data_IF_691744963088
#
_entry.id   IF_691744963088
#
_cell.length_a   1.000
_cell.length_b   1.000
_cell.length_c   1.000
_cell.angle_alpha   90.00
_cell.angle_beta   90.00
_cell.angle_gamma   90.00
#
_symmetry.space_group_name_H-M   'P 1'
#
loop_
_entity.id
_entity.type
_entity.pdbx_description
1 polymer ?
#
# COMPACT_ATOMS: atom_id res chain seq x y z
N UNK A 1 1.98 -24.89 -15.69
CA UNK A 1 2.20 -24.01 -14.41
C UNK A 1 0.74 -23.85 -13.64
N UNK A 2 0.69 -23.85 -12.63
CA UNK A 2 -0.90 -23.19 -12.17
C UNK A 2 -0.59 -21.82 -11.97
N UNK A 3 -1.72 -21.19 -11.82
CA UNK A 3 -1.68 -19.78 -11.25
C UNK A 3 -0.86 -19.31 -9.89
N UNK A 4 -1.48 -20.24 -9.22
CA UNK A 4 -0.96 -20.30 -7.92
C UNK A 4 0.89 -20.33 -7.67
N UNK A 5 1.38 -20.75 -8.56
CA UNK A 5 2.56 -21.26 -8.92
C UNK A 5 3.11 -19.74 -9.42
N UNK A 6 2.60 -19.25 -10.45
CA UNK A 6 2.79 -18.28 -11.37
C UNK A 6 3.06 -17.13 -10.19
N UNK A 7 1.91 -16.46 -9.67
CA UNK A 7 2.16 -15.50 -8.45
C UNK A 7 3.26 -15.69 -7.58
N UNK A 8 3.46 -16.99 -7.03
CA UNK A 8 4.58 -17.43 -6.67
C UNK A 8 5.87 -17.08 -6.98
N UNK A 9 6.26 -17.78 -8.25
CA UNK A 9 7.36 -16.99 -9.21
C UNK A 9 7.71 -15.83 -9.25
N UNK A 10 6.52 -15.07 -9.49
CA UNK A 10 6.22 -13.37 -9.38
C UNK A 10 7.02 -13.34 -8.14
N UNK A 11 6.37 -12.96 -6.82
CA UNK A 11 7.13 -12.74 -6.16
C UNK A 11 8.03 -12.94 -5.39
N UNK A 12 9.02 -14.33 -5.93
CA UNK A 12 9.89 -14.26 -5.24
C UNK A 12 10.98 -13.94 -6.62
N UNK A 13 10.69 -13.20 -7.73
CA UNK A 13 11.23 -12.56 -8.69
C UNK A 13 11.11 -10.81 -8.22
N UNK A 14 9.91 -10.44 -7.66
CA UNK A 14 9.96 -9.13 -6.86
C UNK A 14 10.94 -8.79 -5.98
N UNK A 15 10.51 -10.14 -5.36
CA UNK A 15 11.81 -10.09 -3.80
C UNK A 15 13.26 -10.18 -3.91
N UNK A 16 13.94 -10.65 -5.20
CA UNK A 16 14.96 -10.94 -5.78
C UNK A 16 15.77 -9.41 -6.05
N UNK A 17 14.87 -8.76 -6.84
CA UNK A 17 14.79 -6.78 -7.65
C UNK A 17 14.98 -6.44 -6.36
N UNK A 18 14.42 -6.28 -5.31
CA UNK A 18 14.44 -5.47 -4.15
C UNK A 18 15.80 -5.74 -3.43
N UNK A 19 16.16 -7.81 -2.93
CA UNK A 19 17.47 -7.16 -2.55
C UNK A 19 18.87 -7.07 -2.82
N UNK A 20 18.37 -7.62 -4.23
CA UNK A 20 19.71 -6.69 -5.41
C UNK A 20 19.71 -4.83 -5.25
N UNK A 21 18.69 -4.57 -5.12
CA UNK A 21 18.63 -3.37 -5.18
C UNK A 21 19.43 -2.48 -3.53
N UNK A 22 19.26 -3.50 -2.69
CA UNK A 22 20.53 -3.52 -1.35
C UNK A 22 19.14 -3.06 -0.47
N UNK A 23 17.81 -3.56 -0.35
CA UNK A 23 16.52 -2.66 0.97
C UNK A 23 16.62 -4.17 1.34
N UNK A 24 15.87 -3.74 2.56
CA UNK A 24 15.92 -4.91 3.66
C UNK A 24 14.47 -5.16 3.64
N UNK A 25 14.42 -6.99 2.96
CA UNK A 25 12.93 -7.41 3.19
C UNK A 25 13.03 -8.26 4.73
N UNK A 26 11.68 -7.22 5.36
CA UNK A 26 11.35 -7.17 6.62
C UNK A 26 10.48 -8.78 6.86
N UNK A 27 10.83 -8.98 7.95
CA UNK A 27 10.51 -10.34 8.64
C UNK A 27 8.90 -9.93 9.60
N UNK A 28 8.30 -11.15 9.67
CA UNK A 28 6.67 -11.51 10.48
C UNK A 28 7.14 -10.24 11.65
N UNK A 29 8.24 -10.57 12.49
CA UNK A 29 8.55 -10.11 14.02
C UNK A 29 8.62 -8.44 13.93
N UNK A 30 9.18 -8.25 12.52
CA UNK A 30 9.23 -6.74 12.74
C UNK A 30 7.71 -5.74 12.56
N UNK A 31 6.79 -6.52 12.11
CA UNK A 31 5.48 -6.17 11.95
C UNK A 31 4.89 -4.96 12.42
N UNK A 32 5.06 -4.77 14.07
CA UNK A 32 5.01 -3.85 15.25
C UNK A 32 5.53 -2.40 15.00
N UNK A 33 6.84 -2.59 14.61
CA UNK A 33 7.45 -1.47 13.93
C UNK A 33 7.50 -0.86 12.91
N UNK A 34 7.16 -1.31 11.94
CA UNK A 34 6.28 -1.14 10.56
C UNK A 34 5.05 -0.32 10.76
N UNK A 35 4.34 -0.81 11.67
CA UNK A 35 2.85 -0.05 12.02
C UNK A 35 3.49 1.22 12.61
N UNK A 36 4.37 1.28 13.27
CA UNK A 36 4.47 2.49 14.47
C UNK A 36 5.50 3.73 13.09
N UNK A 37 6.06 3.01 12.21
CA UNK A 37 6.37 4.26 10.92
C UNK A 37 5.41 4.29 10.25
N UNK A 38 4.17 3.70 10.00
CA UNK A 38 2.98 4.11 9.12
C UNK A 38 2.32 4.74 10.38
N UNK A 39 2.13 4.71 11.54
CA UNK A 39 1.57 5.75 12.25
C UNK A 39 2.13 7.50 12.45
N UNK A 40 3.31 7.37 12.69
CA UNK A 40 4.05 8.65 12.73
C UNK A 40 3.73 9.37 11.01
N UNK A 41 3.94 8.41 10.04
CA UNK A 41 3.83 8.78 8.24
C UNK A 41 2.16 9.54 8.04
N UNK A 42 1.36 8.51 8.80
CA UNK A 42 0.14 8.96 8.58
C UNK A 42 -0.71 9.88 9.19
N UNK A 43 0.05 10.16 10.36
CA UNK A 43 -0.54 11.56 11.04
C UNK A 43 -0.99 12.77 10.27
N UNK A 44 -2.05 12.98 10.42
CA UNK A 44 -3.48 13.80 9.89
C UNK A 44 -3.55 13.22 8.37
N UNK A 45 -3.12 12.06 8.24
CA UNK A 45 -3.52 11.89 6.96
C UNK A 45 -5.31 11.48 6.19
N UNK A 46 -6.09 12.04 5.62
CA UNK A 46 -7.39 12.34 5.40
C UNK A 46 -8.35 11.49 5.38
N UNK A 47 -7.47 10.15 4.85
CA UNK A 47 -8.36 8.89 4.55
C UNK A 47 -8.69 8.24 6.20
N UNK A 48 -7.33 8.56 7.22
CA UNK A 48 -7.58 8.04 8.83
C UNK A 48 -8.27 8.45 9.23
N UNK A 49 -8.33 10.12 9.13
CA UNK A 49 -8.81 11.09 10.00
C UNK A 49 -10.40 10.80 9.70
N UNK A 50 -10.90 10.73 8.59
CA UNK A 50 -12.32 9.79 8.39
C UNK A 50 -12.59 9.03 8.66
N UNK A 51 -11.52 7.78 8.65
CA UNK A 51 -12.17 6.65 9.30
C UNK A 51 -12.57 6.47 10.78
N UNK A 52 -11.37 7.49 11.43
CA UNK A 52 -11.14 7.35 13.01
C UNK A 52 -12.25 8.29 13.39
N UNK A 53 -13.24 9.32 12.71
CA UNK A 53 -14.49 9.95 13.25
C UNK A 53 -13.87 11.20 13.12
N UNK A 54 -13.22 12.03 12.40
CA UNK A 54 -12.66 13.04 11.71
C UNK A 54 -11.56 13.35 12.57
N UNK A 55 -10.97 13.18 13.73
CA UNK A 55 -9.67 13.38 14.52
C UNK A 55 -9.09 12.07 14.24
N UNK A 56 -7.45 12.20 13.96
CA UNK A 56 -6.47 11.28 14.11
C UNK A 56 -6.05 10.46 15.31
N UNK A 57 -6.59 8.79 15.23
CA UNK A 57 -6.37 8.22 15.84
C UNK A 57 -4.70 7.37 16.16
N UNK A 58 -4.01 7.05 16.78
CA UNK A 58 -2.75 6.56 16.72
C UNK A 58 -2.17 5.01 17.22
N UNK A 59 -3.51 5.17 18.22
CA UNK A 59 -3.96 3.42 18.62
C UNK A 59 -4.56 2.42 17.49
N UNK A 60 -5.45 3.52 16.80
CA UNK A 60 -6.86 2.45 16.09
C UNK A 60 -5.65 2.66 14.83
N UNK A 61 -5.14 3.52 14.23
CA UNK A 61 -3.95 3.68 13.06
C UNK A 61 -3.00 2.39 13.10
N UNK A 62 -2.44 2.32 14.40
CA UNK A 62 -1.50 1.12 14.94
C UNK A 62 -2.30 0.14 14.63
N UNK A 63 -2.93 -0.24 15.02
CA UNK A 63 -3.79 -1.92 14.61
C UNK A 63 -4.09 -1.92 13.63
N UNK A 64 -5.11 -0.72 13.28
CA UNK A 64 -4.93 -1.11 11.48
C UNK A 64 -4.43 -1.65 10.61
N UNK A 65 -3.16 -0.55 10.49
CA UNK A 65 -1.82 -1.22 9.58
C UNK A 65 -0.96 -2.57 10.05
N UNK A 66 -1.06 -2.75 11.42
CA UNK A 66 -1.22 -4.25 12.13
C UNK A 66 -1.33 -5.50 11.33
N UNK A 67 -2.57 -5.26 11.88
CA UNK A 67 -3.89 -5.95 10.35
C UNK A 67 -3.20 -5.86 9.19
N UNK A 68 -3.08 -5.11 8.54
CA UNK A 68 -3.21 -5.16 7.29
C UNK A 68 -1.53 -5.77 6.42
N UNK A 69 -0.38 -5.46 7.55
CA UNK A 69 0.60 -5.97 7.04
C UNK A 69 0.85 -7.21 7.20
N UNK A 70 0.33 -8.12 8.68
CA UNK A 70 -0.22 -9.61 8.92
C UNK A 70 -0.94 -10.03 7.89
N UNK A 71 -1.65 -9.52 6.94
CA UNK A 71 -2.53 -9.89 6.26
C UNK A 71 -2.02 -9.89 5.04
N UNK A 72 -0.73 -8.93 4.79
CA UNK A 72 -0.14 -8.94 3.30
C UNK A 72 1.27 -9.66 3.06
N UNK A 73 1.62 -10.15 4.66
CA UNK A 73 3.12 -9.97 4.67
C UNK A 73 3.53 -11.82 4.13
N UNK A 74 2.53 -12.76 3.75
CA UNK A 74 2.65 -14.10 3.33
C UNK A 74 2.84 -13.82 1.16
N UNK A 75 1.62 -13.05 1.03
CA UNK A 75 1.08 -12.69 -0.16
C UNK A 75 1.66 -11.51 -1.02
N UNK A 76 2.14 -10.44 -0.45
CA UNK A 76 2.53 -9.37 -0.69
C UNK A 76 4.20 -9.54 -1.19
N UNK A 77 4.91 -8.24 -1.00
CA UNK A 77 6.46 -7.61 -0.87
C UNK A 77 6.64 -6.69 -0.22
N UNK A 78 7.00 -6.73 1.23
CA UNK A 78 7.45 -6.13 1.93
C UNK A 78 9.04 -5.58 2.66
N UNK A 79 9.43 -4.62 2.62
CA UNK A 79 10.49 -4.01 2.37
C UNK A 79 10.83 -2.74 2.73
N UNK A 80 11.94 -2.33 3.22
CA UNK A 80 11.96 -1.18 4.30
C UNK A 80 13.38 -0.85 3.35
N UNK A 81 13.89 0.80 3.87
CA UNK A 81 15.27 1.28 3.08
C UNK A 81 16.30 0.96 3.66
N UNK A 82 15.99 -0.12 4.92
CA UNK A 82 16.90 -0.72 5.69
C UNK A 82 16.67 -1.67 6.60
N UNK A 83 17.16 -2.14 7.43
CA UNK A 83 17.01 -2.43 9.33
C UNK A 83 16.43 -1.44 10.41
N UNK A 84 17.10 -0.76 9.93
CA UNK A 84 16.77 0.72 10.86
C UNK A 84 15.39 0.91 10.65
N UNK A 85 14.97 0.85 9.65
CA UNK A 85 12.91 0.91 8.81
C UNK A 85 12.39 2.25 9.25
N UNK A 86 13.25 3.01 8.61
CA UNK A 86 12.90 4.71 8.60
C UNK A 86 11.91 5.02 7.28
N UNK A 87 11.96 3.99 6.38
CA UNK A 87 10.49 3.92 5.82
C UNK A 87 10.25 2.69 5.21
N UNK A 88 9.57 2.18 4.46
CA UNK A 88 8.78 0.77 4.08
C UNK A 88 7.96 1.02 2.78
N UNK A 89 7.60 0.09 1.99
CA UNK A 89 6.29 -0.02 0.95
C UNK A 89 5.84 -1.76 1.13
N UNK A 90 4.77 -1.91 0.91
CA UNK A 90 4.23 -2.62 0.63
C UNK A 90 3.71 -3.03 -0.62
N UNK A 91 3.93 -3.63 -1.73
CA UNK A 91 3.30 -4.20 -2.73
C UNK A 91 2.90 -5.68 -3.23
N UNK A 92 1.78 -6.03 -3.80
CA UNK A 92 0.46 -6.46 -3.70
C UNK A 92 0.76 -7.24 -5.28
N UNK A 93 0.83 -8.43 -5.79
CA UNK A 93 1.45 -8.84 -7.27
C UNK A 93 0.04 -9.25 -7.48
N UNK A 94 -0.02 -9.33 -9.37
CA UNK A 94 -1.21 -9.43 -9.79
C UNK A 94 -2.07 -10.03 -9.10
N UNK A 95 -3.11 -10.59 -9.52
CA UNK A 95 -4.42 -11.06 -8.75
C UNK A 95 -5.01 -11.22 -7.59
N UNK A 96 -3.86 -10.19 -7.21
CA UNK A 96 -4.60 -9.91 -5.46
C UNK A 96 -5.79 -9.10 -5.19
N UNK A 97 -6.96 -10.36 -4.82
CA UNK A 97 -8.54 -10.20 -5.10
C UNK A 97 -8.67 -8.71 -4.21
N UNK A 98 -8.23 -8.86 -3.31
CA UNK A 98 -8.71 -7.94 -2.01
C UNK A 98 -9.57 -8.57 -1.08
N UNK A 99 -10.15 -10.06 -1.60
CA UNK A 99 -10.86 -10.60 -0.69
C UNK A 99 -10.54 -11.69 1.00
N UNK A 100 -9.65 -10.33 1.43
CA UNK A 100 -9.16 -10.70 2.53
C UNK A 100 -9.51 -10.51 3.95
N UNK A 101 -11.11 -10.73 3.63
CA UNK A 101 -12.08 -10.15 4.98
C UNK A 101 -11.85 -11.37 6.30
N UNK A 102 -11.76 -12.46 5.96
CA UNK A 102 -11.42 -13.66 6.88
C UNK A 102 -10.32 -13.98 7.48
N UNK A 103 -9.15 -13.82 6.30
CA UNK A 103 -7.68 -13.45 6.96
C UNK A 103 -7.33 -12.04 7.71
N UNK A 104 -8.49 -10.99 7.03
CA UNK A 104 -8.19 -9.96 8.12
C UNK A 104 -8.73 -10.25 9.59
N UNK A 105 -9.98 -10.80 9.78
CA UNK A 105 -10.97 -10.88 11.15
C UNK A 105 -9.72 -11.86 12.26
N UNK A 106 -8.96 -13.18 11.44
CA UNK A 106 -8.42 -13.83 12.21
C UNK A 106 -7.13 -13.24 12.44
N UNK A 107 -6.27 -12.57 11.91
CA UNK A 107 -5.20 -11.68 12.13
C UNK A 107 -5.05 -10.23 12.60
N UNK A 108 -6.08 -9.88 13.30
CA UNK A 108 -6.63 -9.24 14.44
C UNK A 108 -7.30 -8.01 14.21
N UNK A 109 -8.27 -8.56 12.96
CA UNK A 109 -9.68 -7.56 12.89
C UNK A 109 -11.04 -7.37 13.18
N UNK A 110 -10.96 -8.46 14.43
CA UNK A 110 -11.85 -8.39 15.76
C UNK A 110 -11.35 -7.49 16.85
N UNK A 111 -9.94 -7.82 17.22
CA UNK A 111 -9.14 -6.84 18.38
C UNK A 111 -9.47 -5.35 17.56
N UNK A 112 -9.59 -5.01 16.22
CA UNK A 112 -9.74 -3.72 16.19
C UNK A 112 -11.64 -3.37 15.69
N UNK A 113 -11.94 -4.73 15.89
CA UNK A 113 -13.72 -4.15 15.76
C UNK A 113 -14.18 -3.79 17.45
N UNK A 114 -13.47 -4.92 17.95
CA UNK A 114 -13.95 -4.58 19.51
C UNK A 114 -12.69 -2.65 20.58
N UNK A 115 -11.90 -2.49 19.74
CA UNK A 115 -11.21 -0.97 20.00
C UNK A 115 -11.95 0.24 19.18
N UNK A 116 -12.15 0.26 17.83
CA UNK A 116 -12.57 1.44 17.25
C UNK A 116 -13.95 1.01 16.97
N UNK A 117 -15.16 0.01 16.98
CA UNK A 117 -16.42 -0.35 16.75
C UNK A 117 -17.04 -0.74 15.63
N UNK A 118 -18.27 -0.76 15.44
CA UNK A 118 -18.75 -1.50 13.95
C UNK A 118 -18.69 -0.52 13.04
N UNK A 119 -18.73 1.27 13.36
CA UNK A 119 -18.20 2.34 12.59
C UNK A 119 -17.27 2.17 11.54
N UNK A 120 -16.25 1.87 12.43
CA UNK A 120 -14.72 2.07 11.38
C UNK A 120 -15.44 0.90 10.52
N UNK A 121 -15.72 -0.60 10.38
CA UNK A 121 -15.82 -1.54 9.66
C UNK A 121 -16.81 -1.07 8.21
N UNK A 122 -17.83 -0.23 8.76
CA UNK A 122 -18.89 0.27 7.90
C UNK A 122 -18.04 1.16 7.04
N UNK A 123 -17.15 1.80 7.46
CA UNK A 123 -16.52 3.09 6.48
C UNK A 123 -14.85 2.13 5.74
N UNK A 124 -14.54 1.59 6.36
CA UNK A 124 -13.89 0.16 5.62
C UNK A 124 -14.31 -0.23 4.24
N UNK A 125 -15.41 -1.03 4.46
CA UNK A 125 -16.49 -1.04 3.28
C UNK A 125 -16.72 -0.31 2.55
N UNK A 126 -17.17 1.07 3.01
CA UNK A 126 -17.24 2.22 2.11
C UNK A 126 -15.99 2.47 1.38
N UNK A 127 -15.43 2.64 1.55
CA UNK A 127 -13.79 2.84 1.00
C UNK A 127 -13.57 1.80 -0.04
N UNK A 128 -13.89 0.66 0.48
CA UNK A 128 -13.49 -0.53 -0.92
C UNK A 128 -14.40 -0.62 -1.98
N UNK A 129 -15.49 -0.46 -1.49
CA UNK A 129 -16.69 -0.17 -2.59
C UNK A 129 -16.27 0.75 -3.25
N UNK A 130 -15.59 2.19 -2.98
CA UNK A 130 -15.24 2.99 -4.33
C UNK A 130 -14.08 2.57 -4.70
N UNK A 131 -12.89 2.36 -3.95
CA UNK A 131 -11.46 2.37 -4.35
C UNK A 131 -11.60 0.92 -5.50
N UNK A 132 -11.85 -0.17 -5.42
CA UNK A 132 -11.98 -1.39 -6.12
C UNK A 132 -12.43 -1.24 -7.66
N UNK A 133 -13.68 -0.51 -7.79
CA UNK A 133 -14.36 -0.31 -9.27
C UNK A 133 -13.06 0.63 -10.12
N UNK A 134 -12.24 1.26 -9.22
CA UNK A 134 -11.22 2.77 -9.78
C UNK A 134 -10.34 1.90 -10.17
N UNK A 135 -9.68 0.70 -9.44
CA UNK A 135 -8.71 -0.56 -9.32
C UNK A 135 -8.89 -0.88 -10.53
N UNK A 136 -10.16 -1.82 -10.63
CA UNK A 136 -10.47 -2.22 -12.21
C UNK A 136 -10.55 -1.95 -13.41
N UNK A 137 -11.15 -0.59 -13.08
CA UNK A 137 -11.03 0.08 -14.26
C UNK A 137 -9.82 0.40 -15.18
N UNK A 138 -8.59 0.63 -13.98
CA UNK A 138 -7.41 1.44 -14.61
C UNK A 138 -6.09 0.09 -14.67
N UNK A 139 -6.49 -1.31 -14.04
CA UNK A 139 -5.31 -2.07 -13.99
C UNK A 139 -6.11 -3.66 -14.88
N UNK A 140 -5.23 -4.34 -15.49
CA UNK A 140 -5.01 -5.50 -15.46
C UNK A 140 -5.52 -6.91 -14.53
N UNK A 141 -5.40 -7.64 -14.94
CA UNK A 141 -4.71 -9.02 -13.83
C UNK A 141 -3.27 -9.31 -13.69
N UNK A 142 -2.63 -8.76 -14.22
CA UNK A 142 -1.27 -8.93 -14.27
C UNK A 142 -0.70 -7.88 -13.74
N UNK A 143 -1.34 -6.73 -12.98
CA UNK A 143 -0.64 -5.37 -12.61
C UNK A 143 -0.32 -5.51 -11.06
N UNK A 144 0.38 -4.75 -11.00
CA UNK A 144 1.24 -4.75 -9.67
C UNK A 144 0.57 -3.52 -8.67
N UNK A 145 -0.19 -3.74 -7.37
CA UNK A 145 -0.31 -2.52 -6.96
C UNK A 145 0.49 -2.36 -5.47
N UNK A 146 0.85 -1.11 -5.18
CA UNK A 146 1.41 -0.42 -4.11
C UNK A 146 0.46 0.01 -3.52
N UNK A 147 0.47 -0.85 -2.33
CA UNK A 147 -0.65 -0.57 -0.87
C UNK A 147 -0.15 0.66 0.08
N UNK A 148 1.05 0.16 -0.01
CA UNK A 148 1.49 1.41 0.84
C UNK A 148 2.69 1.66 0.86
N UNK A 149 2.96 3.02 1.12
CA UNK A 149 4.50 3.74 1.05
C UNK A 149 4.69 4.55 1.90
N UNK A 150 5.40 4.23 3.13
CA UNK A 150 5.39 5.50 4.25
C UNK A 150 6.77 5.34 4.41
N UNK A 151 7.13 6.70 4.98
CA UNK A 151 8.69 7.70 5.68
C UNK A 151 8.24 7.67 6.46
N UNK A 152 9.41 7.78 7.76
CA UNK A 152 9.13 8.49 9.06
C UNK A 152 9.02 10.14 8.99
N UNK A 153 8.53 10.82 9.57
CA UNK A 153 8.47 12.21 9.03
C UNK A 153 9.64 12.91 9.29
N UNK A 154 10.85 12.46 10.49
CA UNK A 154 12.24 12.97 10.79
C UNK A 154 13.24 12.60 9.04
N UNK A 155 12.86 11.81 8.45
CA UNK A 155 13.32 11.01 7.56
C UNK A 155 12.69 11.01 5.94
N UNK A 156 11.75 12.08 5.86
CA UNK A 156 11.34 12.34 4.98
C UNK A 156 12.30 13.84 4.05
N UNK A 157 12.38 13.59 3.33
CA UNK A 157 13.16 14.50 1.96
C UNK A 157 14.60 14.32 1.82
N UNK A 158 14.89 12.76 2.35
CA UNK A 158 16.14 12.24 2.21
C UNK A 158 16.21 11.32 1.23
N UNK A 159 14.94 11.37 0.31
CA UNK A 159 15.24 10.43 -0.85
C UNK A 159 14.49 9.03 -0.51
N UNK A 160 14.36 8.46 0.66
CA UNK A 160 13.82 7.25 0.86
C UNK A 160 12.29 7.06 0.08
N UNK A 161 11.69 7.78 -0.01
CA UNK A 161 10.57 7.47 -1.03
C UNK A 161 11.09 6.96 -2.75
N UNK A 162 11.91 7.49 -2.87
CA UNK A 162 12.50 7.19 -4.14
C UNK A 162 13.25 6.06 -3.89
N UNK A 163 14.19 5.31 -3.37
CA UNK A 163 15.16 4.22 -3.15
C UNK A 163 13.94 3.41 -2.63
N UNK A 164 12.77 3.55 -2.34
CA UNK A 164 11.84 2.37 -2.11
C UNK A 164 10.93 2.03 -3.55
N UNK A 165 10.65 3.30 -3.87
CA UNK A 165 9.50 3.04 -5.45
C UNK A 165 10.71 2.39 -6.29
N UNK A 166 11.70 2.57 -6.57
CA UNK A 166 12.78 2.70 -7.96
C UNK A 166 12.64 1.01 -7.93
N UNK A 167 13.25 0.03 -7.41
CA UNK A 167 13.53 -1.44 -7.14
C UNK A 167 11.75 -2.16 -8.05
N UNK A 168 10.91 -1.74 -7.31
CA UNK A 168 9.51 -2.36 -8.39
C UNK A 168 8.74 -1.44 -9.14
N UNK A 169 9.11 -0.33 -9.25
CA UNK A 169 8.38 -0.22 -10.90
C UNK A 169 10.58 -0.36 -11.63
N UNK A 170 10.79 -0.36 -11.86
CA UNK A 170 11.85 -1.49 -12.75
C UNK A 170 11.54 -2.98 -13.15
N UNK A 171 11.49 -3.12 -11.58
CA UNK A 171 10.65 -4.73 -12.26
C UNK A 171 9.40 -4.77 -13.01
N UNK A 172 8.60 -4.16 -12.56
CA UNK A 172 7.11 -3.95 -13.33
C UNK A 172 7.53 -3.61 -14.60
N UNK A 173 8.53 -2.61 -15.15
CA UNK A 173 9.37 -2.29 -16.59
C UNK A 173 9.16 -3.38 -17.13
N UNK A 174 10.16 -4.13 -16.17
CA UNK A 174 10.75 -5.65 -16.95
C UNK A 174 9.94 -6.82 -17.34
N UNK A 175 8.71 -7.11 -16.62
CA UNK A 175 8.16 -7.82 -16.59
C UNK A 175 6.49 -7.46 -17.53
N UNK A 176 6.66 -5.79 -18.09
CA UNK A 176 5.65 -5.46 -18.70
C UNK A 176 4.03 -5.07 -18.25
N UNK A 177 4.37 -4.85 -16.70
CA UNK A 177 3.46 -4.53 -15.69
C UNK A 177 2.87 -2.90 -15.43
N UNK A 178 1.87 -2.64 -15.71
CA UNK A 178 1.60 -1.35 -14.89
C UNK A 178 1.73 -1.81 -13.30
N UNK A 179 2.04 -0.32 -12.86
CA UNK A 179 2.23 0.30 -11.53
C UNK A 179 0.88 0.51 -10.91
N UNK A 180 -0.11 0.46 -10.21
CA UNK A 180 -1.44 1.18 -10.06
C UNK A 180 -0.97 1.58 -8.36
N UNK A 181 -1.27 2.75 -7.60
CA UNK A 181 -1.55 3.16 -6.61
C UNK A 181 -2.45 4.06 -6.17
N UNK A 182 -3.40 4.31 -4.89
CA UNK A 182 -4.02 5.50 -4.41
C UNK A 182 -3.57 6.06 -3.57
N UNK A 183 -3.96 7.33 -3.50
CA UNK A 183 -3.82 8.19 -1.92
C UNK A 183 -5.02 9.14 -2.38
N UNK A 184 -5.06 9.65 -0.85
CA UNK A 184 -5.90 10.63 -0.50
C UNK A 184 -5.23 12.14 -0.19
N UNK A 185 -4.34 12.11 -0.48
CA UNK A 185 -3.61 13.41 0.20
C UNK A 185 -2.63 13.91 -1.12
N UNK A 186 -3.48 15.63 -1.56
CA UNK A 186 -3.22 15.88 -2.71
C UNK A 186 -1.47 16.46 -2.95
N UNK A 187 -0.71 16.61 -1.85
CA UNK A 187 0.66 16.82 -1.95
C UNK A 187 1.24 15.42 -2.17
N UNK A 188 0.83 14.48 -2.54
CA UNK A 188 1.24 13.07 -3.03
C UNK A 188 1.54 13.17 -4.19
N UNK A 189 0.23 13.70 -4.89
CA UNK A 189 0.12 13.56 -6.74
C UNK A 189 1.35 14.24 -7.52
N UNK A 190 2.10 15.48 -7.05
CA UNK A 190 2.84 16.04 -8.04
C UNK A 190 4.31 15.21 -7.54
N UNK A 191 4.22 14.32 -6.18
CA UNK A 191 5.65 13.44 -5.76
C UNK A 191 5.60 12.16 -6.75
N UNK A 192 4.46 11.46 -6.69
CA UNK A 192 4.19 10.28 -7.36
C UNK A 192 4.40 10.99 -9.03
N UNK A 193 4.00 11.80 -9.76
CA UNK A 193 3.78 12.43 -10.68
C UNK A 193 5.65 12.06 -10.83
N UNK A 194 6.41 13.03 -10.24
CA UNK A 194 7.83 12.75 -10.12
C UNK A 194 8.63 11.58 -10.51
N UNK A 195 8.07 10.48 -10.47
CA UNK A 195 8.50 9.47 -10.19
C UNK A 195 7.86 8.09 -11.43
N UNK A 196 7.11 9.01 -12.29
CA UNK A 196 6.36 8.81 -13.78
C UNK A 196 4.72 7.63 -13.81
N UNK A 197 4.40 8.31 -12.39
CA UNK A 197 2.89 7.88 -12.02
C UNK A 197 2.10 9.14 -12.83
N UNK A 198 0.99 8.80 -13.19
CA UNK A 198 -0.03 9.44 -14.20
C UNK A 198 -1.18 9.37 -13.41
N UNK A 199 -1.63 10.86 -13.24
CA UNK A 199 -3.54 10.79 -12.59
C UNK A 199 -3.74 10.20 -13.54
N UNK A 200 -4.78 8.80 -13.28
CA UNK A 200 -5.96 9.00 -14.38
C UNK A 200 -7.40 9.20 -13.74
N UNK A 201 -7.26 9.27 -11.93
CA UNK A 201 -9.01 9.90 -11.68
C UNK A 201 -8.69 10.43 -10.43
N UNK A 202 -9.59 11.23 -10.18
CA UNK A 202 -9.94 11.76 -8.81
C UNK A 202 -11.67 12.21 -8.61
N UNK A 203 -11.58 11.51 -7.33
CA UNK A 203 -12.98 12.18 -7.10
C UNK A 203 -13.32 12.05 -5.42
N UNK A 204 -14.51 12.95 -5.13
CA UNK A 204 -14.68 12.39 -3.45
C UNK A 204 -14.66 11.14 -3.32
N UNK A 205 -14.56 9.86 -1.90
CA UNK A 205 -15.37 9.33 -1.61
C UNK A 205 -16.32 9.79 -1.25
N UNK A 206 -17.77 8.62 -1.48
CA UNK A 206 -19.03 9.39 -1.57
C UNK A 206 -19.62 9.62 -0.18
N UNK A 207 -20.09 10.75 -0.44
CA UNK A 207 -20.66 11.43 0.97
C UNK A 207 -19.47 11.88 2.21
N UNK A 208 -18.31 12.19 1.59
CA UNK A 208 -16.85 12.91 2.43
C UNK A 208 -16.25 13.90 1.96
N UNK A 209 -15.77 14.55 2.50
CA UNK A 209 -14.58 15.48 2.19
C UNK A 209 -13.27 14.79 1.77
N UNK A 210 -13.31 13.50 1.81
CA UNK A 210 -11.94 12.89 2.13
C UNK A 210 -11.70 12.66 0.05
N UNK A 211 -10.57 13.72 -0.44
CA UNK A 211 -10.50 13.25 -2.04
C UNK A 211 -9.43 11.60 -1.74
N UNK A 212 -9.69 11.30 -3.42
CA UNK A 212 -9.05 10.03 -3.82
C UNK A 212 -8.50 10.23 -4.83
N UNK A 213 -7.37 9.96 -4.90
CA UNK A 213 -6.33 9.84 -6.52
C UNK A 213 -6.10 8.74 -6.66
N UNK A 214 -6.34 8.21 -7.96
CA UNK A 214 -5.94 7.05 -8.20
C UNK A 214 -5.29 7.38 -9.80
N UNK A 215 -3.70 6.42 -9.45
CA UNK A 215 -2.50 7.10 -10.05
C UNK A 215 -1.93 5.64 -10.45
N UNK A 216 -1.57 5.32 -12.24
CA UNK A 216 -1.17 4.65 -12.62
C UNK A 216 0.59 5.25 -13.01
N UNK A 217 1.20 3.77 -13.44
CA UNK A 217 2.65 3.83 -13.97
C UNK A 217 2.83 3.04 -15.18
N UNK A 218 2.52 3.26 -16.35
CA UNK A 218 2.98 2.19 -17.56
C UNK A 218 4.06 2.05 -17.80
N UNK A 219 4.59 0.45 -18.07
CA UNK A 219 6.09 0.39 -18.80
C UNK A 219 6.13 1.54 -19.43
N UNK A 220 8.11 1.65 -19.63
CA UNK A 220 8.17 2.31 -20.64
C UNK A 220 8.49 1.46 -22.26
N UNK A 221 7.46 1.77 -23.24
CA UNK A 221 7.70 0.63 -24.49
C UNK A 221 9.07 0.90 -24.70
N UNK A 222 9.55 -0.37 -24.60
CA UNK A 222 11.48 -0.20 -24.86
C UNK A 222 10.78 -0.36 -26.79
N UNK A 223 11.30 0.74 -27.47
CA UNK A 223 11.27 0.63 -28.94
C UNK A 223 12.61 0.04 -29.22
#
# INVERSE_FOLDING_TARGET
MNEKQQIQNELEMARNAVKNAGLYLVCKNEIDKLADVAVDAYQNYPLHNWLFGGTYNPIASKLLMKVSLNTMIDNGVIYADSSELNGFAVWMPPKYTGNEAFPFLIKGGMKLILNSGLKLMGKLLKYENFAMPLKKKYTNHDDWYLFNLSVKKSAQGKGIASKLLKPMTEFCNSINSICYLETNKDTNVPMYEHFGFKLEEKDFIPNTDVMHYAMTKTPNNSQ
#
